data_IF_546566708894
#
_entry.id   IF_546566708894
#
_cell.length_a   1.000
_cell.length_b   1.000
_cell.length_c   1.000
_cell.angle_alpha   90.00
_cell.angle_beta   90.00
_cell.angle_gamma   90.00
#
_symmetry.space_group_name_H-M   'P 1'
#
loop_
_entity.id
_entity.type
_entity.pdbx_description
1 polymer ?
2 polymer ?
3 non-polymer ?
4 water ?
#
# COMPACT_ATOMS: atom_id res chain seq x y z
N UNK A 6 -6.34 -42.54 0.48
CA UNK A 6 -6.99 -41.39 -0.11
C UNK A 6 -7.53 -40.32 0.83
N UNK A 7 -8.15 -40.74 1.97
CA UNK A 7 -8.73 -39.80 2.90
C UNK A 7 -7.81 -39.41 4.05
N UNK A 8 -8.13 -38.29 4.71
CA UNK A 8 -7.29 -37.73 5.77
C UNK A 8 -7.89 -38.06 7.14
N UNK A 9 -7.03 -38.11 8.14
CA UNK A 9 -7.43 -38.36 9.52
C UNK A 9 -7.77 -37.04 10.22
N UNK A 10 -8.39 -37.16 11.40
CA UNK A 10 -8.69 -35.98 12.22
C UNK A 10 -7.41 -35.23 12.60
N UNK A 11 -6.34 -35.97 12.99
CA UNK A 11 -5.08 -35.32 13.34
C UNK A 11 -4.52 -34.54 12.16
N UNK A 12 -4.60 -35.12 10.96
CA UNK A 12 -4.09 -34.43 9.76
C UNK A 12 -4.89 -33.17 9.45
N UNK A 13 -6.22 -33.22 9.60
CA UNK A 13 -7.05 -32.04 9.37
C UNK A 13 -6.73 -30.93 10.37
N UNK A 14 -6.56 -31.30 11.65
CA UNK A 14 -6.20 -30.31 12.66
C UNK A 14 -4.86 -29.65 12.33
N UNK A 15 -3.89 -30.43 11.85
CA UNK A 15 -2.60 -29.83 11.50
C UNK A 15 -2.71 -28.86 10.33
N UNK A 16 -3.51 -29.21 9.31
CA UNK A 16 -3.74 -28.31 8.16
C UNK A 16 -4.39 -26.99 8.62
N UNK A 17 -5.42 -27.08 9.46
CA UNK A 17 -6.09 -25.88 9.98
C UNK A 17 -5.12 -25.02 10.76
N UNK A 18 -4.36 -25.64 11.68
CA UNK A 18 -3.47 -24.86 12.54
C UNK A 18 -2.37 -24.17 11.72
N UNK A 19 -1.84 -24.84 10.69
CA UNK A 19 -0.81 -24.24 9.85
C UNK A 19 -1.37 -23.06 9.06
N UNK A 20 -2.60 -23.19 8.56
CA UNK A 20 -3.21 -22.08 7.82
C UNK A 20 -3.46 -20.87 8.71
N UNK A 21 -3.92 -21.08 9.96
CA UNK A 21 -4.13 -19.94 10.87
C UNK A 21 -2.80 -19.32 11.29
N UNK A 22 -1.74 -20.13 11.47
CA UNK A 22 -0.43 -19.55 11.77
C UNK A 22 0.02 -18.61 10.65
N UNK A 23 -0.08 -19.08 9.40
CA UNK A 23 0.32 -18.19 8.27
C UNK A 23 -0.55 -16.93 8.23
N UNK A 24 -1.87 -17.10 8.42
CA UNK A 24 -2.77 -15.94 8.43
C UNK A 24 -2.35 -14.91 9.45
N UNK A 25 -1.96 -15.37 10.65
CA UNK A 25 -1.57 -14.49 11.76
C UNK A 25 -0.27 -13.72 11.48
N UNK A 26 0.55 -14.20 10.55
CA UNK A 26 1.83 -13.55 10.21
C UNK A 26 1.64 -12.59 9.02
N UNK A 27 0.76 -11.60 9.23
CA UNK A 27 0.49 -10.57 8.19
C UNK A 27 0.03 -11.24 6.87
N UNK A 28 -0.70 -12.35 6.97
CA UNK A 28 -1.26 -13.14 5.86
C UNK A 28 -0.23 -13.86 4.98
N UNK A 29 1.00 -13.33 4.87
CA UNK A 29 2.02 -13.77 3.90
C UNK A 29 3.21 -14.51 4.51
N UNK A 30 3.49 -14.27 5.78
CA UNK A 30 4.71 -14.80 6.37
C UNK A 30 6.01 -14.18 5.87
N UNK A 31 5.96 -13.00 5.28
CA UNK A 31 7.12 -12.33 4.67
C UNK A 31 7.32 -10.93 5.26
N UNK A 32 8.58 -10.55 5.52
CA UNK A 32 8.86 -9.19 5.98
C UNK A 32 8.33 -8.18 4.96
N UNK A 33 7.70 -7.09 5.47
CA UNK A 33 7.30 -5.92 4.67
C UNK A 33 8.23 -4.75 5.06
N UNK A 34 9.20 -4.44 4.18
CA UNK A 34 10.18 -3.37 4.44
C UNK A 34 9.59 -1.98 4.22
N UNK A 35 8.34 -1.86 3.73
CA UNK A 35 7.66 -0.56 3.65
C UNK A 35 6.82 -0.22 4.88
N UNK A 36 6.50 -1.18 5.75
CA UNK A 36 5.57 -0.99 6.86
C UNK A 36 6.06 0.13 7.77
N UNK A 37 5.18 1.11 8.05
CA UNK A 37 5.60 2.29 8.81
C UNK A 37 6.06 1.94 10.23
N UNK A 38 5.30 1.10 10.94
CA UNK A 38 5.67 0.84 12.34
C UNK A 38 7.03 0.16 12.47
N UNK A 39 7.47 -0.59 11.45
CA UNK A 39 8.77 -1.24 11.46
C UNK A 39 9.92 -0.42 10.93
N UNK A 40 9.67 0.81 10.45
CA UNK A 40 10.74 1.69 9.99
C UNK A 40 10.62 2.26 8.58
N UNK A 41 9.55 1.90 7.86
CA UNK A 41 9.25 2.55 6.57
C UNK A 41 8.64 3.95 6.76
N UNK A 42 8.73 4.79 5.73
CA UNK A 42 8.14 6.12 5.82
C UNK A 42 7.82 6.68 4.44
N UNK A 43 6.83 7.56 4.39
CA UNK A 43 6.47 8.24 3.14
C UNK A 43 7.39 9.44 2.93
N UNK A 44 7.92 9.58 1.71
CA UNK A 44 8.65 10.80 1.34
C UNK A 44 7.62 11.76 0.73
N UNK A 45 7.08 12.66 1.59
CA UNK A 45 5.86 13.41 1.30
C UNK A 45 6.00 14.34 0.09
N UNK A 46 7.15 14.99 -0.05
CA UNK A 46 7.32 15.91 -1.19
C UNK A 46 7.39 15.20 -2.55
N UNK A 47 7.37 13.86 -2.57
CA UNK A 47 7.45 13.08 -3.79
C UNK A 47 6.18 12.26 -4.02
N UNK A 48 5.06 12.63 -3.39
CA UNK A 48 3.77 12.03 -3.68
C UNK A 48 2.89 12.97 -4.51
N UNK A 49 1.95 12.37 -5.24
CA UNK A 49 0.84 13.12 -5.83
C UNK A 49 0.05 13.93 -4.82
N UNK A 50 -0.64 14.97 -5.29
CA UNK A 50 -1.61 15.65 -4.45
C UNK A 50 -2.76 14.73 -4.04
N UNK A 51 -3.24 14.92 -2.82
CA UNK A 51 -4.38 14.20 -2.31
C UNK A 51 -5.67 14.74 -2.88
N UNK A 52 -6.60 13.83 -3.16
CA UNK A 52 -7.92 14.21 -3.63
C UNK A 52 -8.57 15.09 -2.58
N UNK A 53 -8.85 16.33 -2.96
CA UNK A 53 -9.26 17.37 -2.00
C UNK A 53 -10.74 17.68 -2.18
N UNK A 54 -11.54 17.39 -1.15
CA UNK A 54 -12.94 17.73 -1.15
C UNK A 54 -13.36 18.02 0.28
N UNK A 55 -14.57 18.57 0.43
CA UNK A 55 -15.17 18.80 1.74
C UNK A 55 -16.09 17.61 2.02
N UNK A 56 -15.53 16.56 2.65
CA UNK A 56 -16.30 15.38 2.98
C UNK A 56 -16.47 15.19 4.48
N UNK A 57 -15.38 15.10 5.22
CA UNK A 57 -15.40 14.72 6.63
C UNK A 57 -15.13 15.95 7.47
N UNK A 58 -16.07 16.30 8.34
CA UNK A 58 -15.96 17.48 9.21
C UNK A 58 -15.88 17.01 10.66
N UNK A 59 -14.83 17.45 11.36
CA UNK A 59 -14.63 17.16 12.76
C UNK A 59 -15.02 18.37 13.58
N UNK A 60 -15.77 18.13 14.66
CA UNK A 60 -16.32 19.14 15.54
C UNK A 60 -15.99 18.81 16.99
N UNK A 61 -16.05 19.85 17.81
CA UNK A 61 -15.83 19.75 19.26
C UNK A 61 -16.72 20.80 19.89
N UNK A 62 -17.61 20.38 20.79
CA UNK A 62 -18.53 21.30 21.43
C UNK A 62 -19.46 21.97 20.41
N UNK A 63 -19.70 21.30 19.29
CA UNK A 63 -20.78 21.67 18.38
C UNK A 63 -20.40 22.56 17.21
N UNK A 64 -19.19 23.11 17.19
CA UNK A 64 -18.82 24.09 16.17
C UNK A 64 -17.83 23.49 15.19
N UNK A 65 -17.98 23.73 13.89
CA UNK A 65 -17.03 23.20 12.91
C UNK A 65 -15.59 23.54 13.30
N UNK A 66 -14.73 22.51 13.29
CA UNK A 66 -13.33 22.67 13.68
C UNK A 66 -12.35 22.41 12.57
N UNK A 67 -12.46 21.28 11.87
CA UNK A 67 -11.57 21.10 10.74
C UNK A 67 -12.01 19.91 9.90
N UNK A 68 -11.61 19.92 8.63
CA UNK A 68 -11.91 18.81 7.73
C UNK A 68 -10.82 17.75 7.83
N UNK A 69 -11.22 16.49 7.59
CA UNK A 69 -10.31 15.35 7.65
C UNK A 69 -10.32 14.59 6.32
N UNK A 70 -9.13 14.21 5.86
CA UNK A 70 -8.99 13.25 4.77
C UNK A 70 -7.78 12.36 5.03
N UNK A 71 -7.78 11.15 4.47
CA UNK A 71 -6.69 10.25 4.74
C UNK A 71 -5.40 10.70 4.05
N UNK A 72 -4.27 10.50 4.72
CA UNK A 72 -2.98 10.85 4.14
C UNK A 72 -2.31 9.63 3.51
N UNK A 73 -1.25 9.86 2.72
CA UNK A 73 -0.53 8.71 2.09
C UNK A 73 0.08 7.74 3.09
N UNK A 74 0.27 8.14 4.35
CA UNK A 74 0.76 7.23 5.39
C UNK A 74 -0.12 5.99 5.54
N UNK A 75 -1.43 6.09 5.26
CA UNK A 75 -2.28 4.91 5.49
C UNK A 75 -1.94 3.77 4.53
N UNK A 76 -1.26 4.07 3.42
CA UNK A 76 -0.88 3.01 2.48
C UNK A 76 0.18 2.07 3.05
N UNK A 77 0.89 2.47 4.11
CA UNK A 77 1.88 1.62 4.78
C UNK A 77 1.46 1.32 6.23
N UNK A 78 0.14 1.24 6.43
CA UNK A 78 -0.53 0.79 7.67
C UNK A 78 -1.51 -0.34 7.38
N UNK A 79 -1.63 -1.32 8.29
CA UNK A 79 -2.30 -2.59 7.92
C UNK A 79 -3.83 -2.62 7.87
N UNK A 80 -4.55 -1.70 8.51
CA UNK A 80 -6.02 -1.71 8.47
C UNK A 80 -6.50 -1.44 7.06
N UNK A 81 -7.38 -2.33 6.53
CA UNK A 81 -7.95 -2.18 5.20
C UNK A 81 -9.49 -2.27 5.23
N UNK A 82 -10.13 -1.81 6.31
CA UNK A 82 -11.57 -1.60 6.28
C UNK A 82 -11.92 -0.55 5.20
N UNK A 83 -13.11 -0.63 4.59
CA UNK A 83 -13.50 0.38 3.59
C UNK A 83 -13.27 1.81 4.05
N UNK A 84 -12.62 2.61 3.18
CA UNK A 84 -12.26 4.00 3.49
C UNK A 84 -10.89 4.22 4.09
N UNK A 85 -10.21 3.17 4.57
CA UNK A 85 -8.87 3.30 5.14
C UNK A 85 -7.81 3.16 4.04
N UNK A 86 -7.88 4.14 3.12
CA UNK A 86 -7.17 4.18 1.85
C UNK A 86 -6.84 5.62 1.52
N UNK A 87 -5.75 5.82 0.77
CA UNK A 87 -5.36 7.14 0.28
C UNK A 87 -5.92 7.35 -1.13
N UNK A 88 -6.57 8.50 -1.36
CA UNK A 88 -7.16 8.82 -2.65
C UNK A 88 -6.42 9.98 -3.31
N UNK A 89 -6.07 9.80 -4.59
CA UNK A 89 -5.53 10.88 -5.39
C UNK A 89 -6.45 11.18 -6.57
N UNK A 90 -6.34 12.42 -7.09
CA UNK A 90 -7.21 12.89 -8.15
C UNK A 90 -6.91 12.19 -9.47
N UNK A 91 -7.97 11.76 -10.15
CA UNK A 91 -7.83 11.11 -11.46
C UNK A 91 -7.33 9.68 -11.36
N UNK A 92 -6.63 9.26 -12.43
CA UNK A 92 -6.23 7.85 -12.58
C UNK A 92 -4.73 7.68 -12.83
N UNK A 93 -3.93 8.73 -12.71
CA UNK A 93 -2.48 8.67 -12.75
C UNK A 93 -1.94 9.30 -11.47
N UNK A 94 -1.05 8.58 -10.78
CA UNK A 94 -0.52 9.13 -9.53
C UNK A 94 0.73 8.39 -9.11
N UNK A 95 1.35 8.85 -8.01
CA UNK A 95 2.56 8.20 -7.55
C UNK A 95 2.81 8.43 -6.06
N UNK A 96 3.54 7.47 -5.49
CA UNK A 96 3.88 7.44 -4.07
C UNK A 96 5.32 6.98 -3.93
N UNK A 97 6.11 7.68 -3.11
CA UNK A 97 7.50 7.31 -2.88
C UNK A 97 7.69 6.94 -1.41
N UNK A 98 8.29 5.77 -1.15
CA UNK A 98 8.45 5.25 0.21
C UNK A 98 9.90 4.87 0.49
N UNK A 99 10.41 5.32 1.65
CA UNK A 99 11.74 4.93 2.15
C UNK A 99 11.58 3.64 2.98
N UNK A 100 12.39 2.64 2.69
CA UNK A 100 12.29 1.32 3.33
C UNK A 100 13.08 1.28 4.65
N UNK A 101 12.71 0.30 5.50
CA UNK A 101 13.36 0.14 6.81
C UNK A 101 14.77 -0.44 6.73
N UNK A 102 15.17 -1.00 5.59
CA UNK A 102 16.52 -1.50 5.39
C UNK A 102 16.85 -1.37 3.91
N UNK A 103 18.15 -1.32 3.62
CA UNK A 103 18.65 -1.47 2.25
C UNK A 103 18.53 -2.94 1.83
N UNK A 104 17.81 -3.21 0.73
CA UNK A 104 17.50 -4.58 0.31
C UNK A 104 17.69 -4.78 -1.19
N UNK A 105 17.76 -6.05 -1.60
CA UNK A 105 17.51 -6.46 -2.97
C UNK A 105 16.01 -6.76 -3.11
N UNK A 106 15.22 -5.90 -3.76
CA UNK A 106 13.77 -6.16 -3.81
C UNK A 106 13.44 -7.37 -4.70
N UNK A 107 12.58 -8.25 -4.19
CA UNK A 107 12.18 -9.47 -4.91
C UNK A 107 10.71 -9.52 -5.31
N UNK A 108 9.83 -8.83 -4.59
CA UNK A 108 8.39 -8.94 -4.84
C UNK A 108 7.69 -7.78 -4.17
N UNK A 109 6.44 -7.55 -4.60
CA UNK A 109 5.58 -6.46 -4.11
C UNK A 109 4.18 -6.99 -3.89
N UNK A 110 3.47 -6.43 -2.90
CA UNK A 110 2.07 -6.79 -2.64
C UNK A 110 1.19 -5.55 -2.73
N UNK A 111 0.05 -5.68 -3.39
CA UNK A 111 -1.02 -4.69 -3.32
C UNK A 111 -2.29 -5.34 -2.79
N UNK A 112 -2.97 -4.64 -1.86
CA UNK A 112 -4.30 -5.04 -1.38
C UNK A 112 -5.33 -3.97 -1.75
N UNK A 113 -6.55 -4.40 -2.07
CA UNK A 113 -7.74 -3.55 -2.18
C UNK A 113 -8.91 -4.28 -1.50
N UNK A 114 -9.93 -3.54 -1.07
CA UNK A 114 -11.11 -4.25 -0.54
C UNK A 114 -11.77 -5.13 -1.61
N UNK A 115 -12.43 -6.22 -1.20
CA UNK A 115 -13.25 -6.99 -2.16
C UNK A 115 -14.57 -6.27 -2.47
N UNK A 116 -15.10 -6.53 -3.68
CA UNK A 116 -16.37 -5.94 -4.12
C UNK A 116 -17.51 -6.24 -3.15
N UNK A 117 -17.48 -7.41 -2.51
CA UNK A 117 -18.53 -7.79 -1.57
C UNK A 117 -18.61 -6.88 -0.35
N UNK A 118 -17.58 -6.07 -0.07
CA UNK A 118 -17.61 -5.14 1.07
C UNK A 118 -17.72 -3.68 0.67
N UNK A 119 -17.81 -3.35 -0.62
CA UNK A 119 -17.77 -1.92 -0.99
C UNK A 119 -19.13 -1.24 -0.80
N UNK A 120 -19.21 -0.13 -0.04
CA UNK A 120 -20.51 0.54 0.11
C UNK A 120 -20.99 1.29 -1.12
N UNK A 121 -20.18 1.42 -2.18
CA UNK A 121 -20.65 1.95 -3.46
C UNK A 121 -21.08 0.86 -4.44
N UNK A 122 -20.91 -0.40 -4.09
CA UNK A 122 -21.23 -1.51 -4.98
C UNK A 122 -20.18 -1.84 -6.02
N UNK A 123 -19.02 -1.18 -6.01
CA UNK A 123 -17.99 -1.46 -7.01
C UNK A 123 -16.61 -1.19 -6.41
N UNK A 124 -15.57 -1.69 -7.10
CA UNK A 124 -14.18 -1.34 -6.81
C UNK A 124 -13.56 -0.69 -8.04
N UNK A 125 -14.37 0.13 -8.73
CA UNK A 125 -13.86 0.91 -9.85
C UNK A 125 -12.74 1.89 -9.47
N UNK A 126 -12.60 2.27 -8.19
CA UNK A 126 -11.48 3.11 -7.74
C UNK A 126 -10.16 2.37 -7.57
N UNK A 127 -10.14 1.04 -7.72
CA UNK A 127 -8.89 0.30 -7.53
C UNK A 127 -7.86 0.63 -8.62
N UNK A 128 -6.57 0.57 -8.29
CA UNK A 128 -5.54 0.66 -9.34
C UNK A 128 -5.64 -0.49 -10.33
N UNK A 129 -5.27 -0.20 -11.59
CA UNK A 129 -5.18 -1.24 -12.63
C UNK A 129 -3.74 -1.44 -13.13
N UNK A 130 -3.24 -0.62 -14.07
CA UNK A 130 -1.86 -0.76 -14.53
C UNK A 130 -0.93 0.09 -13.65
N UNK A 131 0.21 -0.49 -13.25
CA UNK A 131 1.15 0.22 -12.39
C UNK A 131 2.56 -0.30 -12.63
N UNK A 132 3.55 0.42 -12.10
CA UNK A 132 4.94 -0.01 -12.14
C UNK A 132 5.65 0.41 -10.87
N UNK A 133 6.80 -0.23 -10.62
CA UNK A 133 7.60 0.02 -9.42
C UNK A 133 9.04 0.29 -9.84
N UNK A 134 9.68 1.28 -9.19
CA UNK A 134 11.03 1.72 -9.54
C UNK A 134 11.89 1.82 -8.29
N UNK A 135 13.19 1.57 -8.43
CA UNK A 135 14.15 1.82 -7.35
C UNK A 135 14.92 3.13 -7.53
N UNK A 136 15.00 3.90 -6.45
CA UNK A 136 15.72 5.18 -6.45
C UNK A 136 16.97 5.10 -5.59
N UNK A 137 18.06 5.69 -6.11
CA UNK A 137 19.34 5.68 -5.40
C UNK A 137 19.41 6.74 -4.31
N UNK A 138 18.64 7.83 -4.45
CA UNK A 138 18.56 8.88 -3.43
C UNK A 138 17.24 9.63 -3.57
N UNK A 139 16.93 10.46 -2.58
CA UNK A 139 15.61 11.08 -2.54
C UNK A 139 15.41 12.15 -3.60
N UNK A 140 16.45 12.54 -4.32
CA UNK A 140 16.34 13.58 -5.34
C UNK A 140 16.36 13.04 -6.76
N UNK A 141 16.55 11.75 -6.95
CA UNK A 141 16.64 11.19 -8.29
C UNK A 141 15.27 11.21 -8.97
N UNK A 142 15.23 11.76 -10.20
CA UNK A 142 13.95 11.94 -10.90
C UNK A 142 13.45 10.66 -11.55
N UNK A 143 14.33 9.85 -12.14
CA UNK A 143 13.91 8.62 -12.82
C UNK A 143 14.70 7.45 -12.27
N UNK A 144 14.01 6.51 -11.63
CA UNK A 144 14.64 5.35 -11.06
C UNK A 144 14.71 4.18 -12.02
N UNK A 145 15.20 3.07 -11.51
CA UNK A 145 15.35 1.86 -12.30
C UNK A 145 14.07 1.04 -12.23
N UNK A 146 13.55 0.63 -13.40
CA UNK A 146 12.34 -0.20 -13.45
C UNK A 146 12.54 -1.53 -12.74
N UNK A 147 11.69 -1.83 -11.75
CA UNK A 147 11.71 -3.13 -11.07
C UNK A 147 10.59 -4.06 -11.56
N UNK A 148 9.60 -3.54 -12.28
CA UNK A 148 8.54 -4.33 -12.90
C UNK A 148 7.32 -3.50 -13.25
N UNK A 149 6.56 -3.95 -14.26
CA UNK A 149 5.25 -3.39 -14.62
C UNK A 149 4.20 -4.50 -14.55
N UNK A 150 3.03 -4.15 -14.01
CA UNK A 150 2.03 -5.13 -13.58
C UNK A 150 0.61 -4.58 -13.75
N UNK A 151 -0.38 -5.46 -13.55
CA UNK A 151 -1.79 -5.07 -13.50
C UNK A 151 -2.48 -5.70 -12.30
N UNK A 152 -3.12 -4.87 -11.46
CA UNK A 152 -3.97 -5.37 -10.36
C UNK A 152 -5.29 -5.83 -11.01
N UNK A 153 -5.67 -7.08 -10.77
CA UNK A 153 -6.85 -7.70 -11.41
C UNK A 153 -8.11 -7.52 -10.55
N UNK A 154 -9.09 -6.73 -11.04
CA UNK A 154 -10.32 -6.55 -10.26
C UNK A 154 -11.12 -7.82 -10.11
N UNK A 155 -10.87 -8.84 -10.93
CA UNK A 155 -11.56 -10.12 -10.77
C UNK A 155 -10.72 -11.14 -10.01
N UNK A 156 -9.57 -10.74 -9.44
CA UNK A 156 -8.76 -11.60 -8.62
C UNK A 156 -9.05 -11.43 -7.12
N UNK A 157 -8.13 -11.92 -6.30
CA UNK A 157 -8.26 -11.87 -4.86
C UNK A 157 -7.90 -10.47 -4.29
N UNK A 158 -8.32 -10.23 -3.05
CA UNK A 158 -8.05 -8.94 -2.40
C UNK A 158 -6.55 -8.64 -2.35
N UNK A 159 -5.76 -9.61 -1.89
CA UNK A 159 -4.30 -9.50 -1.80
C UNK A 159 -3.67 -10.17 -3.03
N UNK A 160 -2.87 -9.39 -3.79
CA UNK A 160 -2.16 -9.90 -4.97
C UNK A 160 -0.67 -9.59 -4.85
N UNK A 161 0.17 -10.57 -5.21
CA UNK A 161 1.61 -10.45 -5.20
C UNK A 161 2.20 -10.43 -6.61
N UNK A 162 3.33 -9.72 -6.74
CA UNK A 162 3.97 -9.41 -8.04
C UNK A 162 5.48 -9.59 -7.93
N UNK A 163 6.08 -10.32 -8.89
CA UNK A 163 7.50 -10.65 -8.83
C UNK A 163 8.34 -9.62 -9.58
N UNK A 164 9.40 -9.13 -8.92
CA UNK A 164 10.31 -8.18 -9.55
C UNK A 164 11.13 -8.82 -10.68
N UNK A 165 11.49 -7.98 -11.66
CA UNK A 165 12.38 -8.39 -12.75
C UNK A 165 13.69 -8.94 -12.20
N UNK A 166 14.20 -9.98 -12.87
CA UNK A 166 15.50 -10.55 -12.53
C UNK A 166 16.54 -10.00 -13.49
N UNK A 167 17.58 -9.39 -12.94
CA UNK A 167 18.68 -8.81 -13.69
C UNK A 167 19.95 -9.62 -13.47
N UNK A 168 20.95 -9.48 -14.35
CA UNK A 168 22.24 -10.12 -14.06
C UNK A 168 22.95 -9.51 -12.87
N UNK A 169 22.95 -8.18 -12.74
CA UNK A 169 23.49 -7.48 -11.58
C UNK A 169 22.33 -6.84 -10.83
N UNK A 170 22.00 -7.39 -9.67
CA UNK A 170 20.86 -6.92 -8.88
C UNK A 170 21.31 -5.81 -7.94
N UNK A 171 20.94 -4.58 -8.26
CA UNK A 171 21.27 -3.43 -7.42
C UNK A 171 20.37 -3.39 -6.18
N UNK A 172 20.95 -2.91 -5.07
CA UNK A 172 20.18 -2.74 -3.83
C UNK A 172 19.60 -1.34 -3.73
N UNK A 173 18.42 -1.25 -3.08
CA UNK A 173 17.69 0.01 -2.91
C UNK A 173 17.10 0.15 -1.51
N UNK A 174 17.00 1.41 -1.05
CA UNK A 174 16.26 1.73 0.18
C UNK A 174 15.12 2.72 -0.06
N UNK A 175 14.85 3.09 -1.33
CA UNK A 175 13.76 3.99 -1.70
C UNK A 175 13.08 3.39 -2.93
N UNK A 176 11.73 3.34 -2.92
CA UNK A 176 10.94 2.75 -4.01
C UNK A 176 9.79 3.69 -4.39
N UNK A 177 9.57 3.86 -5.70
CA UNK A 177 8.44 4.63 -6.22
C UNK A 177 7.39 3.68 -6.80
N UNK A 178 6.13 3.85 -6.38
CA UNK A 178 4.95 3.20 -6.98
C UNK A 178 4.26 4.20 -7.88
N UNK A 179 4.10 3.86 -9.17
CA UNK A 179 3.45 4.73 -10.15
C UNK A 179 2.20 4.02 -10.68
N UNK A 180 1.05 4.69 -10.58
CA UNK A 180 -0.22 4.19 -11.10
C UNK A 180 -0.50 4.85 -12.45
N UNK A 181 -0.78 4.04 -13.48
CA UNK A 181 -1.05 4.54 -14.84
C UNK A 181 -2.54 4.55 -15.19
N UNK A 182 -3.37 3.73 -14.53
CA UNK A 182 -4.81 3.66 -14.79
C UNK A 182 -5.53 3.04 -13.59
N UNK A 183 -6.85 3.19 -13.57
CA UNK A 183 -7.72 2.58 -12.53
C UNK A 183 -8.82 1.76 -13.23
N UNK A 184 -9.74 1.21 -12.43
CA UNK A 184 -10.80 0.35 -12.95
C UNK A 184 -12.09 1.12 -13.29
N UNK A 185 -11.95 2.41 -13.60
CA UNK A 185 -13.04 3.19 -14.20
C UNK A 185 -13.58 4.35 -13.38
N UNK A 186 -13.19 4.54 -12.13
CA UNK A 186 -13.81 5.60 -11.33
C UNK A 186 -13.47 6.95 -11.94
N UNK A 187 -14.46 7.82 -12.18
CA UNK A 187 -14.19 9.05 -12.95
C UNK A 187 -13.56 10.19 -12.18
N UNK A 188 -13.45 10.11 -10.84
CA UNK A 188 -12.90 11.22 -10.06
C UNK A 188 -11.58 10.91 -9.34
N UNK A 189 -11.36 9.68 -8.88
CA UNK A 189 -10.16 9.41 -8.06
C UNK A 189 -9.78 7.92 -8.15
N UNK A 190 -8.62 7.63 -7.59
CA UNK A 190 -8.10 6.27 -7.39
C UNK A 190 -7.72 6.10 -5.92
N UNK A 191 -7.99 4.91 -5.35
CA UNK A 191 -7.79 4.62 -3.94
C UNK A 191 -6.80 3.50 -3.74
N UNK A 192 -5.81 3.72 -2.84
CA UNK A 192 -4.78 2.73 -2.51
C UNK A 192 -4.92 2.34 -1.02
N UNK A 193 -5.16 1.04 -0.78
CA UNK A 193 -5.34 0.52 0.58
C UNK A 193 -4.04 0.10 1.27
N UNK A 194 -3.19 -0.71 0.63
CA UNK A 194 -1.90 -1.06 1.20
C UNK A 194 -0.94 -1.56 0.14
N UNK A 195 0.32 -1.08 0.22
CA UNK A 195 1.45 -1.48 -0.65
C UNK A 195 2.56 -2.00 0.23
N UNK A 196 3.11 -3.19 -0.11
CA UNK A 196 4.19 -3.82 0.61
C UNK A 196 5.37 -4.09 -0.31
N UNK A 197 6.59 -4.12 0.28
CA UNK A 197 7.84 -4.38 -0.45
C UNK A 197 8.61 -5.51 0.25
N UNK A 198 8.98 -6.57 -0.51
CA UNK A 198 9.62 -7.77 0.04
C UNK A 198 10.99 -8.00 -0.61
N UNK A 199 11.91 -8.63 0.12
CA UNK A 199 13.22 -8.92 -0.45
C UNK A 199 14.21 -9.39 0.61
N UNK A 200 15.50 -9.33 0.20
CA UNK A 200 16.62 -9.83 0.97
C UNK A 200 17.47 -8.67 1.45
N UNK A 201 17.67 -8.53 2.76
CA UNK A 201 18.53 -7.44 3.24
C UNK A 201 19.96 -7.60 2.79
N UNK A 202 20.63 -6.47 2.60
CA UNK A 202 22.07 -6.48 2.32
C UNK A 202 22.83 -6.77 3.61
N UNK A 203 23.94 -7.51 3.46
CA UNK A 203 24.78 -7.86 4.60
C UNK A 203 25.44 -6.65 5.26
N UNK B 15 -20.80 26.27 9.59
CA UNK B 15 -19.71 27.07 9.05
C UNK B 15 -18.54 26.18 8.63
N UNK B 16 -17.61 26.73 7.85
CA UNK B 16 -16.47 25.92 7.39
C UNK B 16 -15.26 26.10 8.28
N UNK B 17 -14.58 25.02 8.64
CA UNK B 17 -13.23 25.13 9.25
C UNK B 17 -12.12 24.92 8.23
N UNK B 18 -10.84 24.87 8.65
CA UNK B 18 -9.76 24.51 7.73
C UNK B 18 -9.60 23.00 7.58
N UNK B 19 -8.57 22.61 6.83
CA UNK B 19 -8.23 21.20 6.62
C UNK B 19 -7.09 20.81 7.56
N UNK B 20 -7.26 19.69 8.24
CA UNK B 20 -6.22 19.20 9.13
C UNK B 20 -5.02 18.77 8.31
N UNK B 21 -3.91 19.50 8.33
CA UNK B 21 -2.72 19.02 7.63
C UNK B 21 -2.39 17.60 8.05
N UNK B 22 -1.84 16.84 7.11
CA UNK B 22 -1.42 15.48 7.40
C UNK B 22 -0.19 15.53 8.31
N UNK B 23 -0.34 15.07 9.55
CA UNK B 23 0.81 14.82 10.41
C UNK B 23 1.80 13.91 9.70
N UNK B 24 3.07 14.30 9.69
CA UNK B 24 4.10 13.60 8.95
C UNK B 24 5.08 12.93 9.90
N UNK B 25 5.59 11.77 9.48
CA UNK B 25 6.46 10.94 10.30
C UNK B 25 7.69 10.55 9.50
N UNK B 26 8.87 10.81 10.07
CA UNK B 26 10.12 10.35 9.47
C UNK B 26 11.05 9.76 10.53
N UNK B 27 11.97 8.90 10.08
CA UNK B 27 12.89 8.17 10.95
C UNK B 27 14.31 8.63 10.69
N UNK B 28 14.97 9.17 11.72
CA UNK B 28 16.39 9.49 11.64
C UNK B 28 17.24 8.23 11.76
N UNK B 29 16.73 7.19 12.39
CA UNK B 29 17.32 5.87 12.38
C UNK B 29 16.22 4.87 12.65
N UNK B 30 16.47 3.58 12.43
CA UNK B 30 15.40 2.59 12.56
C UNK B 30 14.84 2.53 13.97
N UNK B 31 13.52 2.35 14.11
CA UNK B 31 12.93 2.19 15.44
C UNK B 31 13.20 0.81 16.00
N UNK B 32 13.13 0.65 17.31
CA UNK B 32 13.25 -0.70 17.88
C UNK B 32 12.15 -1.65 17.40
N UNK B 33 12.57 -2.89 17.06
CA UNK B 33 11.61 -3.93 16.67
C UNK B 33 12.00 -5.24 17.35
#
# INVERSE_FOLDING_TARGET
GSGGSGGITEAQARAIVNSALKLYSQDKTGMVDFALESGGGSILSTRCSETYETKTALMSLFGIPLWYFSQSPRVVIQPDIYPGNCWAFKGSQGYLVVRLSMMIHPAAFTLEHIPKTLSPTGNISSAPKDFAVYGLENEYQEEGQLLGQFTYDQDGESLQMFQALKRPDDTAFQIVELRIFSNWGHPEYTCLYRFRVHGEPVK
GSMTSGTSGTSGGPSPPPTWPHLQLCYLQPPPV
#
